data_IF_126784016414
#
_entry.id   IF_126784016414
#
_cell.length_a   1.000
_cell.length_b   1.000
_cell.length_c   1.000
_cell.angle_alpha   90.00
_cell.angle_beta   90.00
_cell.angle_gamma   90.00
#
_symmetry.space_group_name_H-M   'P 1'
#
loop_
_entity.id
_entity.type
_entity.pdbx_description
1 polymer ?
#
# COMPACT_ATOMS: atom_id res chain seq x y z
N UNK A 1 9.38 -9.06 -9.36
CA UNK A 1 8.60 -10.64 -8.84
C UNK A 1 7.38 -10.48 -8.67
N UNK A 2 6.78 -11.67 -8.30
CA UNK A 2 5.40 -11.43 -8.10
C UNK A 2 5.29 -12.21 -6.93
N UNK A 3 4.61 -12.36 -5.62
CA UNK A 3 4.41 -13.68 -5.03
C UNK A 3 2.83 -13.98 -5.18
N UNK A 4 2.79 -15.37 -5.46
CA UNK A 4 1.65 -15.85 -5.58
C UNK A 4 0.96 -15.93 -4.26
N UNK A 5 -0.56 -15.54 -4.16
CA UNK A 5 -1.36 -15.55 -2.91
C UNK A 5 -1.18 -14.82 -1.78
N UNK A 6 -0.28 -13.19 -2.11
CA UNK A 6 0.55 -12.93 -0.85
C UNK A 6 -0.41 -12.81 0.34
N UNK A 7 -1.53 -12.72 0.43
CA UNK A 7 -2.25 -12.61 1.42
C UNK A 7 -2.57 -13.95 2.36
N UNK A 8 -2.70 -15.27 1.48
CA UNK A 8 -2.39 -16.13 2.17
C UNK A 8 -1.07 -16.72 2.84
N UNK A 9 -0.26 -15.48 2.81
CA UNK A 9 0.78 -16.12 3.35
C UNK A 9 0.77 -15.24 4.45
N UNK A 10 0.17 -14.37 4.76
CA UNK A 10 -0.52 -14.09 6.15
C UNK A 10 -0.77 -14.64 7.84
N UNK A 11 -0.64 -14.89 8.65
CA UNK A 11 -1.03 -15.73 10.23
C UNK A 11 -2.66 -14.46 10.11
N UNK A 12 -3.35 -15.07 10.46
CA UNK A 12 -4.46 -14.74 11.49
C UNK A 12 -4.09 -14.57 12.68
N UNK A 13 -4.39 -13.56 13.63
CA UNK A 13 -3.92 -13.08 15.18
C UNK A 13 -5.66 -13.21 15.72
N UNK A 14 -6.48 -13.19 14.66
CA UNK A 14 -8.14 -13.18 15.46
C UNK A 14 -8.30 -14.71 14.48
N UNK A 15 -9.44 -14.84 15.73
CA UNK A 15 -10.40 -15.85 14.89
C UNK A 15 -11.59 -15.35 14.00
N UNK A 16 -10.97 -15.30 12.51
CA UNK A 16 -12.44 -15.33 11.83
C UNK A 16 -13.61 -16.43 11.25
N UNK A 17 -14.21 -16.19 11.06
CA UNK A 17 -15.37 -17.04 10.80
C UNK A 17 -16.38 -16.81 9.37
N UNK A 18 -16.34 -17.39 8.55
CA UNK A 18 -17.12 -17.31 6.72
C UNK A 18 -18.33 -18.55 6.94
N UNK A 19 -19.10 -18.22 6.29
CA UNK A 19 -20.38 -19.03 5.51
C UNK A 19 -19.75 -20.20 5.04
N UNK A 20 -19.99 -20.73 4.95
CA UNK A 20 -19.39 -22.55 3.77
C UNK A 20 -20.15 -21.89 2.87
N UNK A 21 -18.79 -21.65 1.77
CA UNK A 21 -19.15 -21.72 0.14
C UNK A 21 -19.65 -22.87 -0.53
N UNK A 22 -20.62 -22.07 -1.25
CA UNK A 22 -21.73 -23.13 -1.72
C UNK A 22 -21.15 -24.28 -2.72
N UNK A 23 -21.68 -25.44 -2.53
CA UNK A 23 -21.26 -26.95 -2.96
C UNK A 23 -20.31 -27.66 -2.18
N UNK A 24 -20.06 -26.69 -0.96
CA UNK A 24 -19.33 -27.38 0.10
C UNK A 24 -20.32 -27.84 1.20
N UNK A 25 -21.60 -27.16 1.30
CA UNK A 25 -22.62 -27.29 2.42
C UNK A 25 -22.87 -29.27 2.05
N UNK A 26 -22.55 -29.75 3.23
CA UNK A 26 -23.38 -31.37 3.72
C UNK A 26 -24.04 -31.22 3.98
N UNK A 27 -25.47 -32.28 3.80
CA UNK A 27 -26.59 -32.79 4.43
C UNK A 27 -26.69 -32.69 5.76
N UNK A 28 -27.03 -31.48 7.22
CA UNK A 28 -26.39 -32.06 8.15
C UNK A 28 -26.08 -31.07 9.03
N UNK A 29 -25.13 -30.18 7.85
CA UNK A 29 -24.31 -29.40 8.02
C UNK A 29 -24.69 -28.20 8.04
N UNK A 30 -25.58 -27.71 7.50
CA UNK A 30 -25.77 -26.32 6.84
C UNK A 30 -25.43 -25.12 8.27
N UNK A 31 -25.64 -25.41 9.14
CA UNK A 31 -25.36 -24.29 10.26
C UNK A 31 -23.83 -24.11 10.62
N UNK A 32 -23.25 -25.00 10.52
CA UNK A 32 -21.70 -24.97 10.42
C UNK A 32 -20.74 -23.43 9.87
N UNK A 33 -20.08 -23.51 10.32
CA UNK A 33 -19.09 -22.34 9.35
C UNK A 33 -17.85 -22.62 9.44
N UNK A 34 -16.99 -22.09 8.27
CA UNK A 34 -15.49 -22.07 8.87
C UNK A 34 -14.63 -21.08 8.90
N UNK A 35 -13.81 -21.92 10.01
CA UNK A 35 -12.67 -21.12 10.73
C UNK A 35 -11.33 -20.87 9.76
N UNK A 36 -11.55 -19.71 9.20
CA UNK A 36 -10.22 -19.18 8.74
C UNK A 36 -8.70 -19.74 9.20
N UNK A 37 -7.84 -19.84 8.62
CA UNK A 37 -6.52 -20.00 9.42
C UNK A 37 -5.60 -19.37 9.26
N UNK A 38 -5.96 -18.70 7.83
CA UNK A 38 -4.83 -17.91 7.25
C UNK A 38 -5.51 -16.38 6.74
N UNK A 39 -4.98 -15.77 6.23
CA UNK A 39 -5.89 -14.26 5.56
C UNK A 39 -6.16 -14.43 4.84
N UNK A 40 -7.09 -14.17 4.01
CA UNK A 40 -8.17 -14.34 2.33
C UNK A 40 -8.07 -13.23 1.91
N UNK A 41 -8.25 -12.90 0.85
CA UNK A 41 -8.97 -11.87 0.04
C UNK A 41 -10.05 -11.70 0.74
N UNK A 42 -10.54 -10.33 0.59
CA UNK A 42 -11.79 -9.59 1.10
C UNK A 42 -11.44 -9.26 2.62
N UNK A 43 -10.50 -10.05 3.28
CA UNK A 43 -10.58 -9.39 4.62
C UNK A 43 -9.71 -8.15 4.79
N UNK A 44 -10.23 -7.24 5.94
CA UNK A 44 -9.67 -5.95 5.78
C UNK A 44 -8.33 -6.13 6.45
N UNK A 45 -7.63 -6.75 6.84
CA UNK A 45 -6.83 -7.01 8.03
C UNK A 45 -5.83 -7.94 6.90
N UNK A 46 -6.07 -8.61 5.73
CA UNK A 46 -5.55 -9.60 5.14
C UNK A 46 -4.25 -8.86 4.81
N UNK A 47 -4.00 -7.63 4.06
CA UNK A 47 -3.03 -6.40 3.08
C UNK A 47 -1.72 -6.27 4.85
N UNK A 48 -2.45 -5.78 6.01
CA UNK A 48 -1.43 -5.56 7.11
C UNK A 48 -0.96 -6.56 7.70
N UNK A 49 -1.28 -7.95 7.59
CA UNK A 49 -1.07 -8.91 7.49
C UNK A 49 0.16 -9.70 7.14
N UNK A 50 -0.14 -9.65 6.01
CA UNK A 50 1.00 -10.02 4.86
C UNK A 50 2.41 -9.02 4.80
N UNK A 51 1.91 -7.96 5.03
CA UNK A 51 2.65 -6.93 5.02
C UNK A 51 3.54 -7.40 6.42
N UNK A 52 3.18 -7.61 7.60
CA UNK A 52 4.32 -7.76 8.66
C UNK A 52 5.04 -8.92 8.13
N UNK A 53 4.06 -10.33 7.86
CA UNK A 53 4.91 -11.38 7.31
C UNK A 53 5.97 -11.15 6.74
N UNK A 54 6.08 -9.99 5.92
CA UNK A 54 7.22 -10.05 5.21
C UNK A 54 8.07 -9.31 5.78
N UNK A 55 7.63 -8.01 6.11
CA UNK A 55 8.25 -7.73 7.17
C UNK A 55 9.50 -8.18 8.13
N UNK A 56 8.93 -9.14 9.06
CA UNK A 56 9.96 -9.81 9.95
C UNK A 56 10.84 -10.34 8.85
N UNK A 57 10.23 -11.57 7.71
CA UNK A 57 10.86 -12.28 6.87
C UNK A 57 12.34 -11.52 5.97
N UNK A 58 12.39 -9.86 5.47
CA UNK A 58 13.19 -9.27 4.97
C UNK A 58 13.97 -8.62 5.68
N UNK A 59 13.62 -8.40 7.21
CA UNK A 59 14.40 -7.94 8.17
C UNK A 59 15.17 -9.15 8.65
N UNK A 60 14.78 -10.07 8.65
CA UNK A 60 15.80 -11.34 9.23
C UNK A 60 17.03 -11.40 8.34
N UNK A 61 16.48 -11.45 7.07
CA UNK A 61 17.66 -11.23 5.87
C UNK A 61 18.84 -10.21 6.01
N UNK A 62 18.25 -9.39 7.28
CA UNK A 62 19.66 -8.10 7.57
C UNK A 62 19.36 -7.09 6.20
N UNK A 63 18.01 -6.56 5.84
CA UNK A 63 17.60 -5.52 5.68
C UNK A 63 17.08 -4.22 6.11
N UNK A 64 16.77 -3.52 6.05
CA UNK A 64 16.34 -2.42 6.99
C UNK A 64 15.50 -1.78 6.38
N UNK A 65 14.40 -1.09 7.17
CA UNK A 65 13.14 -0.20 7.01
C UNK A 65 13.95 1.47 5.81
N UNK A 66 13.53 1.56 5.14
CA UNK A 66 13.15 3.07 4.86
C UNK A 66 12.90 4.26 5.81
N UNK A 67 13.25 5.08 6.12
CA UNK A 67 12.49 6.33 7.24
C UNK A 67 11.28 6.66 6.64
N UNK A 68 10.98 7.13 5.61
CA UNK A 68 10.43 7.74 5.38
C UNK A 68 8.96 6.61 4.62
N UNK A 69 9.26 5.51 4.11
CA UNK A 69 8.36 4.46 3.63
C UNK A 69 8.73 3.05 3.72
N UNK A 70 7.54 2.28 4.70
CA UNK A 70 7.37 0.81 5.27
C UNK A 70 7.50 0.08 4.09
N UNK A 71 7.83 0.57 3.30
CA UNK A 71 7.24 -0.63 1.90
C UNK A 71 8.59 -0.61 1.16
N UNK A 72 9.52 0.42 1.84
CA UNK A 72 10.88 0.06 1.18
C UNK A 72 11.93 -0.17 1.91
N UNK A 73 12.93 -1.08 1.79
CA UNK A 73 13.88 -1.81 2.69
C UNK A 73 15.48 -1.69 1.90
N UNK A 74 16.35 -1.61 2.05
CA UNK A 74 17.51 -1.76 1.93
C UNK A 74 18.25 -2.34 2.62
N UNK A 75 19.85 -2.76 2.22
CA UNK A 75 20.63 -3.48 2.67
C UNK A 75 21.71 -3.02 1.09
N UNK A 76 22.83 -2.67 2.67
CA UNK A 76 23.96 -2.56 1.95
C UNK A 76 25.47 -3.41 2.67
N UNK A 77 25.93 -3.76 1.90
CA UNK A 77 27.21 -4.45 2.38
C UNK A 77 28.45 -3.61 1.87
N UNK A 78 30.03 -4.55 1.92
CA UNK A 78 31.10 -3.99 1.41
C UNK A 78 30.75 -4.35 -0.18
N UNK A 79 30.02 -5.29 -0.74
CA UNK A 79 30.09 -5.65 -2.16
C UNK A 79 28.72 -5.04 -2.93
N UNK A 80 28.07 -5.10 -1.96
CA UNK A 80 26.80 -4.30 -3.10
C UNK A 80 25.72 -4.17 -1.97
N UNK A 81 24.82 -3.26 -3.09
CA UNK A 81 23.58 -2.43 -2.43
C UNK A 81 22.51 -3.38 -3.06
N UNK A 82 21.47 -3.41 -2.59
CA UNK A 82 20.02 -3.68 -2.39
C UNK A 82 18.83 -3.02 -1.70
N UNK A 83 17.78 -2.53 -2.67
CA UNK A 83 16.94 -2.17 -2.72
C UNK A 83 15.51 -2.69 -3.48
N UNK A 84 14.34 -2.76 -1.66
CA UNK A 84 13.28 -3.55 -2.26
C UNK A 84 12.12 -2.56 -2.25
N UNK A 85 11.77 -2.58 -3.05
CA UNK A 85 9.96 -1.58 -2.80
C UNK A 85 8.86 -2.82 -2.89
N UNK A 86 8.27 -2.68 -2.17
CA UNK A 86 6.98 -3.76 -2.18
C UNK A 86 5.86 -3.41 -2.16
N UNK A 87 4.88 -3.70 -3.31
CA UNK A 87 3.77 -2.85 -3.53
C UNK A 87 2.70 -4.51 -3.60
N UNK A 88 2.38 -4.53 -2.51
CA UNK A 88 0.85 -5.51 -2.07
C UNK A 88 1.83 -7.03 -2.76
N UNK A 89 1.43 -7.65 -3.76
CA UNK A 89 2.00 -8.73 -4.15
C UNK A 89 3.17 -8.76 -5.16
N UNK A 90 3.66 -7.06 -5.89
CA UNK A 90 4.26 -7.02 -6.53
C UNK A 90 5.53 -6.49 -5.99
N UNK A 91 6.55 -6.92 -6.57
CA UNK A 91 8.30 -6.18 -5.61
C UNK A 91 9.02 -6.11 -7.21
N UNK A 92 9.61 -4.83 -6.99
CA UNK A 92 10.78 -4.25 -7.70
C UNK A 92 12.27 -4.47 -6.99
N UNK A 93 12.92 -5.14 -7.20
CA UNK A 93 14.73 -5.03 -6.77
C UNK A 93 15.89 -4.42 -7.31
N UNK A 94 16.03 -3.42 -6.84
CA UNK A 94 17.12 -2.91 -7.55
C UNK A 94 18.25 -3.19 -6.66
N UNK A 95 19.83 -3.42 -7.46
CA UNK A 95 20.72 -3.63 -6.83
C UNK A 95 21.24 -3.06 -7.23
N UNK A 96 23.23 -2.34 -6.66
CA UNK A 96 24.49 -1.74 -7.19
C UNK A 96 24.47 -2.95 -8.46
N UNK A 97 25.00 -4.04 -8.44
CA UNK A 97 25.67 -5.10 -9.25
C UNK A 97 23.99 -6.45 -9.33
N UNK A 98 24.39 -7.93 -9.92
CA UNK A 98 23.99 -8.49 -9.97
C UNK A 98 23.33 -9.77 -9.02
N UNK A 99 24.69 -9.57 -8.24
CA UNK A 99 25.38 -10.87 -7.61
C UNK A 99 23.92 -10.63 -6.23
N UNK A 100 23.85 -9.33 -5.81
CA UNK A 100 23.14 -8.82 -4.52
C UNK A 100 21.60 -8.85 -4.96
N UNK A 101 21.13 -8.68 -5.90
CA UNK A 101 19.90 -8.50 -6.78
C UNK A 101 19.70 -10.52 -6.96
N UNK A 102 20.28 -11.11 -7.17
CA UNK A 102 19.92 -12.88 -6.80
C UNK A 102 20.18 -13.75 -5.80
N UNK A 103 21.40 -12.75 -4.90
CA UNK A 103 20.96 -13.58 -3.91
C UNK A 103 19.52 -13.35 -3.66
N UNK A 104 19.26 -12.11 -3.23
CA UNK A 104 17.90 -11.69 -2.46
C UNK A 104 16.48 -12.26 -3.41
N UNK A 105 16.50 -12.04 -5.01
CA UNK A 105 15.82 -13.17 -5.52
C UNK A 105 15.66 -14.48 -5.00
N UNK A 106 16.59 -14.87 -4.12
CA UNK A 106 16.83 -16.75 -4.55
C UNK A 106 16.17 -16.70 -2.69
N UNK A 107 16.17 -15.69 -2.01
CA UNK A 107 16.18 -15.71 -0.43
C UNK A 107 14.70 -16.01 -0.08
N UNK A 108 14.32 -14.80 -1.60
CA UNK A 108 12.77 -14.35 -1.30
C UNK A 108 11.59 -15.65 -1.79
N UNK A 109 12.90 -16.49 -2.82
CA UNK A 109 11.92 -17.44 -3.30
C UNK A 109 11.91 -19.24 -2.80
N UNK A 110 13.20 -18.88 -1.73
CA UNK A 110 13.24 -19.80 -0.85
C UNK A 110 12.57 -20.16 0.34
N UNK A 111 11.70 -18.84 0.44
CA UNK A 111 10.70 -18.24 1.90
C UNK A 111 8.83 -18.42 1.21
N UNK A 112 9.08 -17.70 0.33
CA UNK A 112 7.67 -17.36 -0.58
C UNK A 112 7.69 -18.02 -2.15
N UNK A 113 6.45 -18.64 -2.45
CA UNK A 113 6.33 -19.54 -3.88
C UNK A 113 6.31 -17.61 -4.53
N UNK A 114 7.41 -17.28 -5.61
CA UNK A 114 7.15 -16.44 -6.06
C UNK A 114 7.42 -16.47 -7.57
N UNK A 115 7.01 -15.60 -8.68
CA UNK A 115 7.34 -15.62 -9.96
C UNK A 115 7.95 -14.45 -10.26
N UNK A 116 9.51 -15.02 -10.82
CA UNK A 116 10.50 -13.72 -11.48
C UNK A 116 9.47 -13.28 -12.64
N UNK A 117 9.29 -11.96 -13.01
CA UNK A 117 8.33 -11.30 -14.18
C UNK A 117 10.09 -10.45 -15.07
N UNK A 118 10.99 -11.12 -14.51
CA UNK A 118 12.46 -10.79 -15.35
C UNK A 118 12.83 -9.11 -15.05
N UNK A 119 13.08 -8.44 -16.12
CA UNK A 119 13.55 -7.00 -15.53
C UNK A 119 12.62 -5.62 -16.06
N UNK A 120 12.58 -5.05 -15.24
CA UNK A 120 11.11 -4.13 -15.24
C UNK A 120 11.47 -3.57 -16.61
N UNK A 121 11.34 -3.19 -17.60
CA UNK A 121 11.09 -2.34 -18.95
C UNK A 121 10.50 -1.59 -18.76
N UNK A 122 9.24 -1.57 -18.07
CA UNK A 122 7.99 -0.33 -18.22
C UNK A 122 7.60 -0.17 -16.06
N UNK A 123 8.14 0.49 -15.76
CA UNK A 123 7.31 0.46 -14.49
C UNK A 123 6.61 2.07 -14.55
N UNK A 124 5.37 1.52 -14.58
CA UNK A 124 4.31 3.18 -15.48
C UNK A 124 4.80 4.04 -16.49
N UNK A 125 4.19 3.82 -16.96
CA UNK A 125 3.92 4.95 -18.66
C UNK A 125 4.75 6.01 -18.20
N UNK A 126 5.56 6.37 -18.91
CA UNK A 126 5.89 7.64 -18.85
C UNK A 126 4.92 9.04 -19.54
N UNK A 127 4.20 9.09 -18.63
CA UNK A 127 3.12 10.81 -18.89
C UNK A 127 3.29 11.85 -18.71
N UNK A 128 3.90 12.71 -19.78
CA UNK A 128 3.90 14.16 -19.68
C UNK A 128 2.87 14.70 -18.81
N UNK A 129 3.33 15.34 -17.52
CA UNK A 129 2.68 16.03 -16.66
C UNK A 129 2.45 17.67 -17.26
N UNK A 130 1.77 18.10 -17.81
CA UNK A 130 1.48 19.30 -18.37
C UNK A 130 1.58 20.02 -17.11
N UNK A 131 2.41 20.22 -16.83
CA UNK A 131 3.35 21.37 -15.80
C UNK A 131 3.51 22.99 -15.76
N UNK A 132 3.05 24.02 -15.46
CA UNK A 132 3.69 25.07 -14.96
C UNK A 132 4.33 25.07 -13.42
N UNK A 133 5.75 25.46 -13.54
CA UNK A 133 5.96 25.94 -12.14
C UNK A 133 5.89 26.60 -12.01
N UNK A 134 5.40 27.70 -12.27
CA UNK A 134 4.79 29.06 -11.49
C UNK A 134 3.42 28.89 -10.72
N UNK A 135 2.91 27.71 -11.12
CA UNK A 135 1.31 27.55 -10.03
C UNK A 135 1.47 27.17 -8.76
N UNK A 136 0.58 29.11 -8.07
CA UNK A 136 0.51 28.64 -6.62
C UNK A 136 -0.81 28.20 -6.31
N UNK A 137 -0.22 27.76 -5.03
CA UNK A 137 -2.00 27.67 -4.03
C UNK A 137 -2.53 28.73 -3.69
N UNK A 138 -3.26 28.95 -3.83
CA UNK A 138 -4.08 30.43 -3.24
C UNK A 138 -5.02 29.67 -2.14
N UNK A 139 -5.27 30.42 -0.64
CA UNK A 139 -5.96 30.39 0.45
C UNK A 139 -7.52 29.92 -0.45
N UNK A 140 -8.36 28.96 -0.37
CA UNK A 140 -9.81 28.88 -0.30
C UNK A 140 -10.30 30.34 0.48
N UNK A 141 -10.88 31.39 -0.55
CA UNK A 141 -11.85 32.24 0.34
C UNK A 141 -13.35 32.01 0.03
N UNK A 142 -13.42 30.32 0.08
CA UNK A 142 -15.02 29.97 -0.30
C UNK A 142 -15.61 29.29 1.26
N UNK A 143 -16.53 28.34 0.91
CA UNK A 143 -17.10 27.92 1.59
C UNK A 143 -16.25 26.82 1.92
N UNK A 144 -16.41 27.25 3.63
CA UNK A 144 -15.01 26.03 4.04
C UNK A 144 -15.53 24.17 4.22
N UNK A 145 -14.73 23.75 3.91
CA UNK A 145 -15.21 22.05 3.26
C UNK A 145 -14.44 21.18 4.60
N UNK A 146 -15.64 20.49 5.20
CA UNK A 146 -15.24 19.72 5.83
C UNK A 146 -13.85 18.66 5.94
N UNK A 147 -12.83 18.20 6.65
CA UNK A 147 -11.42 17.54 6.53
C UNK A 147 -11.84 16.30 6.09
N UNK A 148 -13.15 15.61 6.99
CA UNK A 148 -13.41 14.43 6.07
C UNK A 148 -13.75 14.52 4.36
N UNK A 149 -14.25 15.18 3.90
CA UNK A 149 -14.31 15.35 2.43
C UNK A 149 -13.39 15.85 1.77
N UNK A 150 -12.96 16.62 2.14
CA UNK A 150 -11.35 17.30 1.68
C UNK A 150 -10.69 15.76 1.59
N UNK A 151 -10.46 14.76 2.40
CA UNK A 151 -9.49 13.71 2.58
C UNK A 151 -10.00 12.17 1.37
N UNK A 152 -11.48 12.21 1.69
CA UNK A 152 -12.21 11.62 0.46
C UNK A 152 -11.74 12.62 -1.11
N UNK A 153 -12.15 13.20 -1.19
CA UNK A 153 -11.98 14.05 -2.40
C UNK A 153 -10.32 13.31 -2.87
N UNK A 154 -9.19 13.81 -2.21
CA UNK A 154 -7.99 13.18 -2.29
C UNK A 154 -7.92 11.99 -2.53
N UNK A 155 -8.58 10.92 -1.97
CA UNK A 155 -8.39 10.00 -1.76
C UNK A 155 -9.11 9.10 -3.74
N UNK A 156 -10.25 9.78 -3.79
CA UNK A 156 -10.85 9.72 -5.01
C UNK A 156 -9.81 10.01 -5.92
N UNK A 157 -9.14 11.33 -6.11
CA UNK A 157 -7.85 12.07 -7.32
C UNK A 157 -6.57 10.81 -7.19
N UNK A 158 -6.36 10.69 -5.96
CA UNK A 158 -5.04 9.76 -6.33
C UNK A 158 -5.86 8.09 -6.73
N UNK A 159 -6.81 7.68 -6.46
CA UNK A 159 -6.99 6.60 -7.64
C UNK A 159 -6.69 6.44 -8.72
N UNK A 160 -8.04 8.09 -9.27
CA UNK A 160 -7.52 8.63 -10.88
C UNK A 160 -6.50 8.75 -11.15
N UNK A 161 -5.72 9.02 -10.27
CA UNK A 161 -4.11 9.21 -10.51
C UNK A 161 -3.33 8.25 -10.93
N UNK A 162 -3.56 7.03 -10.32
CA UNK A 162 -2.94 5.93 -10.49
C UNK A 162 -3.59 5.02 -11.32
N UNK A 163 -4.56 4.91 -11.71
CA UNK A 163 -5.38 3.79 -12.30
C UNK A 163 -5.54 4.59 -13.98
N UNK A 164 -5.49 5.58 -14.13
CA UNK A 164 -6.00 6.69 -15.46
C UNK A 164 -5.28 7.88 -16.01
N UNK A 165 -5.20 8.87 -14.85
CA UNK A 165 -4.78 10.38 -14.62
C UNK A 165 -3.56 10.87 -14.53
N UNK A 166 -2.48 9.76 -14.52
CA UNK A 166 -1.21 10.09 -14.01
C UNK A 166 -0.29 11.93 -14.37
N UNK A 167 -1.24 12.74 -15.12
CA UNK A 167 -1.41 14.25 -15.67
C UNK A 167 -1.00 14.85 -14.54
N UNK A 168 -2.50 14.38 -13.59
CA UNK A 168 -2.99 14.88 -12.42
C UNK A 168 -2.13 14.81 -11.15
N UNK A 169 -0.76 13.83 -11.18
CA UNK A 169 0.04 13.29 -9.97
C UNK A 169 0.03 14.69 -9.47
N UNK A 170 0.87 15.43 -9.86
CA UNK A 170 1.81 16.25 -9.34
C UNK A 170 0.70 17.17 -8.28
N UNK A 171 -0.68 17.86 -8.93
CA UNK A 171 -1.35 18.64 -8.02
C UNK A 171 -2.30 17.69 -7.01
N UNK A 172 -2.44 16.53 -7.39
CA UNK A 172 -2.91 15.60 -5.80
C UNK A 172 -2.00 15.39 -5.34
N UNK A 173 -0.43 15.36 -5.71
CA UNK A 173 0.45 14.84 -4.24
C UNK A 173 0.83 16.24 -3.78
N UNK A 174 0.42 17.67 -4.44
CA UNK A 174 0.75 18.88 -3.51
C UNK A 174 -0.93 19.20 -2.59
N UNK A 175 -1.84 18.89 -3.09
CA UNK A 175 -2.72 19.05 -2.20
C UNK A 175 -3.59 18.19 -1.20
N UNK A 176 -2.12 16.87 -1.22
CA UNK A 176 -2.31 15.48 -0.45
C UNK A 176 -0.94 16.42 1.26
N UNK A 177 -0.45 17.34 0.62
CA UNK A 177 0.38 17.98 1.51
C UNK A 177 -0.51 18.79 3.02
N UNK A 178 -2.02 19.33 2.29
CA UNK A 178 -1.84 20.17 3.07
C UNK A 178 -3.31 19.29 4.20
N UNK A 179 -3.42 18.12 4.03
CA UNK A 179 -4.78 17.37 4.43
C UNK A 179 -4.50 17.25 6.36
N UNK A 180 -3.43 17.62 6.62
CA UNK A 180 -3.31 17.37 7.86
C UNK A 180 -3.29 19.43 8.43
N UNK A 181 -3.46 20.47 7.39
CA UNK A 181 -3.99 21.65 7.83
C UNK A 181 -5.04 21.76 8.69
N UNK A 182 -4.90 21.55 9.96
CA UNK A 182 -6.43 22.19 10.62
C UNK A 182 -6.97 23.63 10.01
N UNK A 183 -7.84 23.83 9.13
CA UNK A 183 -8.84 24.96 8.97
C UNK A 183 -9.29 25.45 10.10
N UNK A 184 -8.59 26.34 10.96
CA UNK A 184 -9.07 27.16 11.90
C UNK A 184 -10.75 26.88 12.41
N UNK A 185 -11.29 26.53 13.09
CA UNK A 185 -12.22 26.34 13.34
C UNK A 185 -12.84 27.82 14.03
N UNK A 186 -13.74 28.26 13.57
CA UNK A 186 -14.78 29.10 14.17
C UNK A 186 -15.95 29.04 14.18
N UNK A 187 -16.89 28.19 15.27
CA UNK A 187 -18.05 28.12 15.70
C UNK A 187 -18.58 29.56 16.31
N UNK A 188 -19.14 30.17 15.82
CA UNK A 188 -19.95 31.12 15.93
C UNK A 188 -21.33 30.15 16.73
N UNK A 189 -20.93 29.77 18.09
CA UNK A 189 -22.21 29.31 18.74
C UNK A 189 -22.73 30.73 19.05
N UNK A 190 -23.68 30.61 18.56
CA UNK A 190 -24.90 31.63 19.03
C UNK A 190 -25.29 31.67 20.56
N UNK A 191 -24.78 32.13 21.22
CA UNK A 191 -25.57 32.60 23.13
C UNK A 191 -26.33 33.32 23.27
N UNK A 192 -27.84 32.78 23.02
CA UNK A 192 -28.94 33.38 23.37
C UNK A 192 -28.00 34.11 24.82
N UNK A 193 -28.62 35.31 25.40
CA UNK A 193 -28.54 36.13 25.80
C UNK A 193 -29.90 36.05 26.85
N UNK A 194 -30.34 36.15 28.16
CA UNK A 194 -31.30 36.43 29.53
C UNK A 194 -32.26 37.85 28.50
#
# INVERSE_FOLDING_TARGET
MDVKTAFLNGDLDEEVYMDQPEGFVLPGNEKKVCKLVKSLYGLKQAPKQWHEKFDTVILANGFKHNGADKCVYSKFTSEYGVIVCLYVDDMLIFGTNMLGVCETKKYLASVFKMKDLNEARYYLRKVNTPFDSNYKLVENTGRAIAQLEFASAIGSMMYAMHCTRPDIAFAVNRLSRDIKKELHLCEHRSGAAF
#
